data_IF_924915090524
#
_entry.id   IF_924915090524
#
_cell.length_a   1.000
_cell.length_b   1.000
_cell.length_c   1.000
_cell.angle_alpha   90.00
_cell.angle_beta   90.00
_cell.angle_gamma   90.00
#
_symmetry.space_group_name_H-M   'P 1'
#
loop_
_entity.id
_entity.type
_entity.pdbx_description
1 polymer ?
#
# COMPACT_ATOMS: atom_id res chain seq x y z
N UNK A 1 -18.13 6.95 -14.17
CA UNK A 1 -18.34 5.33 -13.55
C UNK A 1 -16.62 5.08 -13.40
N UNK A 2 -15.40 4.98 -14.03
CA UNK A 2 -14.18 5.11 -14.01
C UNK A 2 -13.26 5.78 -12.91
N UNK A 3 -13.64 7.04 -12.96
CA UNK A 3 -12.98 8.22 -11.65
C UNK A 3 -13.58 7.29 -10.19
N UNK A 4 -14.55 6.88 -9.79
CA UNK A 4 -15.03 6.44 -9.13
C UNK A 4 -14.52 4.90 -8.33
N UNK A 5 -14.35 4.18 -9.56
CA UNK A 5 -13.66 2.91 -9.72
C UNK A 5 -12.23 3.07 -9.20
N UNK A 6 -11.33 4.12 -9.86
CA UNK A 6 -9.98 4.26 -9.26
C UNK A 6 -9.92 4.48 -7.94
N UNK A 7 -10.72 5.80 -7.90
CA UNK A 7 -10.91 6.66 -5.82
C UNK A 7 -11.15 4.88 -5.26
N UNK A 8 -11.96 4.21 -5.41
CA UNK A 8 -12.08 3.41 -4.17
C UNK A 8 -11.18 2.55 -4.41
N UNK A 9 -10.25 1.76 -5.32
CA UNK A 9 -9.05 1.38 -5.35
C UNK A 9 -7.87 1.70 -5.16
N UNK A 10 -7.62 3.13 -5.54
CA UNK A 10 -6.69 3.97 -4.12
C UNK A 10 -7.10 3.71 -2.43
N UNK A 11 -8.15 4.15 -2.48
CA UNK A 11 -8.70 4.46 -0.96
C UNK A 11 -8.22 3.07 -0.27
N UNK A 12 -8.80 1.98 -0.63
CA UNK A 12 -8.28 0.29 -0.37
C UNK A 12 -7.21 0.14 -0.28
N UNK A 13 -6.18 0.80 -0.89
CA UNK A 13 -4.76 0.48 -1.30
C UNK A 13 -4.03 1.88 -0.02
N UNK A 14 -4.63 2.81 0.10
CA UNK A 14 -4.20 3.22 1.40
C UNK A 14 -4.70 2.57 2.48
N UNK A 15 -5.63 2.18 2.67
CA UNK A 15 -6.09 1.39 4.03
C UNK A 15 -5.40 0.53 4.68
N UNK A 16 -4.78 -0.41 3.58
CA UNK A 16 -3.84 -1.69 3.58
C UNK A 16 -2.35 -0.65 3.96
N UNK A 17 -2.17 -0.25 3.31
CA UNK A 17 -0.71 0.52 4.07
C UNK A 17 -1.31 1.34 4.96
N UNK A 18 -1.69 1.69 5.91
CA UNK A 18 -2.20 2.44 7.03
C UNK A 18 -2.37 1.22 8.21
N UNK A 19 -2.77 0.32 8.03
CA UNK A 19 -3.13 -1.00 8.33
C UNK A 19 -1.11 -1.73 8.45
N UNK A 20 -1.17 -1.78 7.46
CA UNK A 20 1.02 -2.11 7.62
C UNK A 20 1.42 -1.11 8.39
N UNK A 21 1.55 -0.03 8.07
CA UNK A 21 2.40 0.73 9.29
C UNK A 21 1.68 0.87 10.74
N UNK A 22 0.36 0.64 10.97
CA UNK A 22 0.06 0.60 12.26
C UNK A 22 0.44 -1.09 13.29
N UNK A 23 0.85 -1.97 12.61
CA UNK A 23 1.05 -3.56 13.00
C UNK A 23 2.76 -3.50 12.95
N UNK A 24 3.53 -2.51 11.95
CA UNK A 24 4.81 -3.12 11.54
C UNK A 24 5.65 -1.60 12.41
N UNK A 25 5.34 -0.74 12.73
CA UNK A 25 6.14 0.84 13.58
C UNK A 25 5.17 1.10 14.74
N UNK A 26 6.89 1.55 15.60
CA UNK A 26 6.17 1.82 16.98
C UNK A 26 5.89 3.54 16.79
N UNK A 27 4.92 4.11 17.22
CA UNK A 27 4.79 5.44 17.67
C UNK A 27 3.96 5.90 16.64
N UNK A 28 3.52 4.93 15.57
CA UNK A 28 2.73 5.31 14.23
C UNK A 28 1.42 6.18 14.78
N UNK A 29 0.90 7.17 14.20
CA UNK A 29 0.10 8.15 14.32
C UNK A 29 -0.67 8.36 13.57
N UNK A 30 -0.34 8.51 12.09
CA UNK A 30 -0.89 9.53 11.02
C UNK A 30 -0.83 8.93 9.92
N UNK A 31 -1.14 8.97 8.68
CA UNK A 31 -0.80 8.34 7.24
C UNK A 31 -1.22 9.92 6.62
N UNK A 32 -0.22 10.66 5.83
CA UNK A 32 -0.20 11.38 4.76
C UNK A 32 0.10 10.80 3.55
N UNK A 33 -0.78 10.88 1.81
CA UNK A 33 -0.93 10.82 0.88
C UNK A 33 -0.06 11.86 0.27
N UNK A 34 0.45 12.06 -0.60
CA UNK A 34 1.27 12.91 -1.94
C UNK A 34 1.22 12.71 -2.59
N UNK A 35 0.63 11.84 -3.51
CA UNK A 35 1.07 11.52 -4.51
C UNK A 35 0.52 10.13 -5.15
N UNK A 36 0.26 9.51 -6.06
CA UNK A 36 -0.21 8.07 -6.47
C UNK A 36 0.35 8.21 -8.21
N UNK A 37 1.41 7.72 -8.27
CA UNK A 37 1.34 7.36 -9.92
C UNK A 37 1.18 5.80 -10.21
N UNK A 38 0.98 5.92 -11.40
CA UNK A 38 0.49 4.87 -11.98
C UNK A 38 1.91 4.36 -12.91
N UNK A 39 2.77 3.08 -13.15
CA UNK A 39 3.45 2.84 -13.84
C UNK A 39 3.17 1.91 -15.11
N UNK A 40 4.23 2.10 -16.29
CA UNK A 40 3.57 1.64 -17.31
C UNK A 40 2.64 0.27 -17.83
N UNK A 41 3.12 -0.48 -16.89
CA UNK A 41 3.18 -1.70 -16.56
C UNK A 41 1.23 -1.99 -16.20
N UNK A 42 1.25 -0.89 -15.61
CA UNK A 42 0.07 -0.56 -14.78
C UNK A 42 0.04 -0.76 -13.11
N UNK A 43 0.83 -0.97 -12.82
CA UNK A 43 1.15 -1.07 -11.45
C UNK A 43 1.11 0.45 -10.62
N UNK A 44 0.95 0.37 -9.44
CA UNK A 44 0.94 1.58 -8.44
C UNK A 44 1.92 2.16 -8.12
N UNK A 45 2.58 3.58 -7.53
CA UNK A 45 2.99 3.88 -6.49
C UNK A 45 2.35 4.77 -5.92
N UNK A 46 2.45 4.56 -4.56
CA UNK A 46 1.75 5.39 -3.47
C UNK A 46 3.09 6.27 -2.83
N UNK A 47 3.00 7.48 -2.51
CA UNK A 47 3.67 8.32 -2.39
C UNK A 47 3.21 8.69 -0.74
N UNK A 48 3.68 9.39 0.08
CA UNK A 48 3.62 9.58 1.02
C UNK A 48 4.49 9.70 2.68
N UNK A 49 4.19 10.37 3.65
CA UNK A 49 4.94 10.79 4.74
C UNK A 49 3.77 9.81 6.26
N UNK A 50 4.72 10.29 7.07
CA UNK A 50 3.71 9.24 8.29
C UNK A 50 4.15 10.20 9.52
N UNK A 51 3.14 10.11 10.39
CA UNK A 51 3.72 10.83 11.51
C UNK A 51 3.58 12.48 11.49
N UNK A 52 3.11 13.26 10.44
CA UNK A 52 3.37 14.76 9.93
C UNK A 52 4.36 15.17 9.71
N UNK A 53 5.41 14.22 9.86
CA UNK A 53 7.17 14.47 9.47
C UNK A 53 7.67 13.57 8.46
N UNK A 54 8.10 14.94 7.23
CA UNK A 54 8.53 14.53 6.03
C UNK A 54 9.90 13.68 5.83
N UNK A 55 10.54 13.66 7.04
CA UNK A 55 11.74 12.84 7.20
C UNK A 55 11.07 11.08 7.17
N UNK A 56 9.96 10.99 7.69
CA UNK A 56 9.44 9.81 7.24
C UNK A 56 8.75 9.65 6.45
N UNK A 57 9.55 9.85 5.09
CA UNK A 57 8.85 9.52 3.36
C UNK A 57 8.99 8.04 3.60
N UNK A 58 7.61 7.48 2.31
CA UNK A 58 7.82 6.23 2.35
C UNK A 58 7.15 5.97 0.47
N UNK A 59 7.71 5.46 -0.22
CA UNK A 59 7.20 4.83 -1.72
C UNK A 59 6.47 3.16 -1.79
N UNK A 60 5.19 3.30 -1.55
CA UNK A 60 4.66 2.10 -1.29
C UNK A 60 4.34 1.48 -3.08
N UNK A 61 5.00 0.13 -3.79
CA UNK A 61 4.68 -0.22 -4.46
C UNK A 61 3.51 -1.43 -4.89
N UNK A 62 2.64 -1.34 -5.49
CA UNK A 62 1.59 -2.28 -6.29
C UNK A 62 1.92 -2.58 -7.38
N UNK A 63 1.31 -4.13 -7.35
CA UNK A 63 1.97 -4.92 -8.72
C UNK A 63 1.03 -4.85 -9.70
N UNK A 64 0.78 -4.50 -11.25
CA UNK A 64 0.05 -5.30 -11.95
C UNK A 64 0.15 -6.46 -12.29
N UNK A 65 0.53 -7.21 -11.53
CA UNK A 65 0.22 -8.74 -11.55
C UNK A 65 0.12 -9.26 -10.09
N UNK A 66 -0.98 -10.55 -10.31
CA UNK A 66 -1.01 -10.89 -9.73
C UNK A 66 -2.84 -10.76 -8.96
N UNK A 67 -2.23 -10.26 -7.11
CA UNK A 67 -3.71 -10.07 -6.66
C UNK A 67 -3.51 -8.62 -7.00
N UNK A 68 -3.23 -7.78 -7.46
CA UNK A 68 -3.19 -5.94 -7.53
C UNK A 68 -3.07 -5.63 -6.02
N UNK A 69 -3.25 -5.87 -5.01
CA UNK A 69 -2.94 -5.47 -3.38
C UNK A 69 -1.54 -5.16 -3.06
N UNK A 70 -1.19 -4.09 -2.46
CA UNK A 70 -0.22 -3.76 -1.39
C UNK A 70 -0.42 -5.18 -0.65
N UNK A 71 1.19 -5.30 -0.89
CA UNK A 71 1.54 -6.48 -0.02
C UNK A 71 2.81 -6.18 0.71
N UNK A 72 2.67 -4.85 0.99
CA UNK A 72 3.80 -4.40 2.01
C UNK A 72 5.24 -3.93 1.22
N UNK A 73 5.32 -3.70 0.00
CA UNK A 73 6.45 -3.44 -1.27
C UNK A 73 6.95 -1.89 -0.40
N UNK A 74 8.00 -1.65 0.18
CA UNK A 74 7.58 -0.08 0.81
C UNK A 74 9.20 0.46 0.16
N UNK A 75 9.81 1.63 -0.12
CA UNK A 75 10.82 2.27 -0.26
C UNK A 75 11.11 2.97 0.58
N UNK A 76 12.00 3.43 1.73
CA UNK A 76 12.36 4.29 2.72
C UNK A 76 13.17 4.50 3.24
N UNK A 77 13.29 5.57 3.76
CA UNK A 77 15.23 5.63 4.23
C UNK A 77 15.50 4.67 5.25
N UNK A 78 16.47 4.38 5.49
CA UNK A 78 16.79 3.40 6.69
C UNK A 78 17.14 4.21 7.69
N UNK A 79 17.80 5.38 7.62
CA UNK A 79 18.11 6.37 8.93
C UNK A 79 16.45 7.02 9.43
N UNK A 80 15.81 6.78 9.27
CA UNK A 80 14.89 7.98 9.77
C UNK A 80 13.50 6.74 10.01
N UNK A 81 12.53 6.85 8.69
CA UNK A 81 11.83 5.54 9.22
C UNK A 81 11.95 4.58 9.49
N UNK A 82 12.77 3.84 8.64
CA UNK A 82 13.54 2.77 9.09
C UNK A 82 13.54 1.84 10.31
N UNK A 83 13.80 2.41 11.37
CA UNK A 83 14.31 3.34 12.80
C UNK A 83 12.90 2.87 14.11
N UNK A 84 11.89 3.05 13.03
CA UNK A 84 10.65 3.28 14.06
C UNK A 84 10.49 1.68 13.57
N UNK A 85 11.05 0.50 12.70
CA UNK A 85 10.26 -0.70 12.44
C UNK A 85 10.33 -1.31 13.87
N UNK A 86 9.24 -2.29 14.02
CA UNK A 86 9.85 -3.51 15.25
C UNK A 86 10.78 -4.51 14.94
N UNK A 87 10.82 -4.55 13.77
CA UNK A 87 12.16 -5.40 13.00
C UNK A 87 12.56 -4.82 12.02
N UNK A 88 13.68 -5.09 11.65
CA UNK A 88 14.73 -4.66 10.57
C UNK A 88 14.85 -5.39 9.59
N UNK A 89 14.77 -6.68 9.39
CA UNK A 89 14.29 -7.79 8.50
C UNK A 89 13.34 -7.44 7.76
N UNK A 90 12.92 -7.61 6.67
CA UNK A 90 11.48 -7.35 5.82
C UNK A 90 10.65 -8.69 6.18
N UNK A 91 11.51 -9.88 6.07
CA UNK A 91 10.47 -11.13 6.34
C UNK A 91 9.57 -11.25 7.96
N UNK A 92 10.40 -10.47 8.85
CA UNK A 92 9.81 -10.14 10.54
C UNK A 92 8.40 -9.34 9.81
N UNK A 93 8.12 -8.87 9.43
CA UNK A 93 7.21 -8.12 8.82
C UNK A 93 5.73 -8.67 8.48
N UNK A 94 5.13 -8.07 9.65
CA UNK A 94 3.49 -9.15 9.27
C UNK A 94 2.73 -7.99 7.48
N UNK A 95 2.88 -9.06 7.23
CA UNK A 95 1.97 -8.25 5.72
C UNK A 95 0.26 -8.14 5.74
N UNK A 96 -0.18 -7.16 5.04
CA UNK A 96 -1.57 -7.06 5.33
C UNK A 96 -2.58 -8.22 5.21
N UNK A 97 -2.36 -9.23 3.99
CA UNK A 97 -3.03 -10.16 4.06
C UNK A 97 -3.23 -10.99 5.02
N UNK A 98 -2.36 -11.45 5.83
CA UNK A 98 -2.09 -12.18 7.32
C UNK A 98 -2.79 -11.28 8.31
N UNK A 99 -2.64 -9.66 8.48
CA UNK A 99 -2.91 -9.37 9.29
C UNK A 99 -4.86 -9.26 9.31
N UNK A 100 -5.30 -9.28 8.44
CA UNK A 100 -6.16 -9.36 7.80
C UNK A 100 -7.35 -10.47 8.21
N UNK A 101 -6.65 -11.37 8.15
CA UNK A 101 -7.01 -12.88 7.82
C UNK A 101 -6.76 -13.42 9.49
N UNK A 102 -5.73 -12.69 10.13
CA UNK A 102 -5.48 -12.79 11.95
C UNK A 102 -6.51 -12.02 13.10
N UNK A 103 -7.20 -10.94 12.29
CA UNK A 103 -8.07 -10.45 13.06
C UNK A 103 -9.48 -10.19 12.72
N UNK A 104 -9.47 -11.07 11.55
CA UNK A 104 -10.90 -11.49 11.10
C UNK A 104 -11.40 -9.82 10.32
N UNK A 105 -10.38 -9.53 9.85
CA UNK A 105 -11.45 -7.72 9.37
C UNK A 105 -11.94 -8.36 7.66
N UNK A 106 -13.01 -7.33 7.50
CA UNK A 106 -13.72 -7.23 6.51
C UNK A 106 -13.23 -7.06 5.26
N UNK A 107 -13.24 -8.13 4.29
CA UNK A 107 -11.88 -8.22 3.25
C UNK A 107 -12.23 -7.53 2.38
N UNK A 108 -13.68 -6.48 2.28
CA UNK A 108 -14.12 -5.57 1.16
C UNK A 108 -13.61 -4.65 1.75
N UNK A 109 -13.27 -4.11 2.80
CA UNK A 109 -12.09 -2.77 3.43
C UNK A 109 -11.02 -2.89 2.97
N UNK A 110 -10.48 -4.04 2.12
CA UNK A 110 -8.73 -4.18 1.66
C UNK A 110 -8.70 -4.85 0.78
N UNK A 111 -9.85 -5.05 0.30
CA UNK A 111 -9.83 -5.35 -1.37
C UNK A 111 -10.07 -5.25 -2.22
N UNK A 112 -9.89 -4.46 -3.21
CA UNK A 112 -10.72 -3.76 -4.81
C UNK A 112 -9.46 -4.32 -6.23
N UNK A 113 -10.54 -4.39 -6.83
CA UNK A 113 -9.72 -4.74 -8.19
C UNK A 113 -9.07 -3.40 -8.85
N UNK A 114 -7.98 -3.22 -9.15
CA UNK A 114 -7.95 -0.99 -10.47
C UNK A 114 -9.04 -1.20 -11.37
N UNK A 115 -9.24 -0.34 -11.60
CA UNK A 115 -10.40 0.18 -12.89
C UNK A 115 -9.36 -0.59 -13.82
N UNK A 116 -10.12 -1.45 -14.61
CA UNK A 116 -9.98 -1.71 -16.02
C UNK A 116 -9.89 -0.68 -16.61
N UNK A 117 -8.91 -0.24 -17.25
CA UNK A 117 -8.29 0.44 -18.22
C UNK A 117 -7.05 -0.13 -19.70
N UNK A 118 -8.50 -0.28 -20.93
CA UNK A 118 -8.48 -0.77 -21.62
C UNK A 118 -6.78 -0.64 -22.34
N UNK A 119 -5.72 -1.98 -22.37
CA UNK A 119 -4.71 -1.62 -23.21
C UNK A 119 -4.01 -2.84 -22.93
N UNK A 120 -4.79 -3.92 -22.71
CA UNK A 120 -4.31 -5.37 -23.12
C UNK A 120 -5.58 -5.69 -24.08
N UNK A 121 -5.97 -5.90 -25.26
CA UNK A 121 -6.50 -6.24 -25.77
C UNK A 121 -6.16 -7.88 -25.83
N UNK A 122 -7.17 -8.97 -25.88
CA UNK A 122 -7.45 -9.84 -25.62
C UNK A 122 -6.39 -10.88 -26.69
N UNK A 123 -5.45 -11.67 -26.04
CA UNK A 123 -4.44 -12.74 -26.66
C UNK A 123 -5.60 -13.89 -26.87
N UNK A 124 -6.94 -13.96 -27.75
CA UNK A 124 -7.59 -15.07 -28.35
C UNK A 124 -6.08 -16.16 -28.23
#
# INVERSE_FOLDING_TARGET
>A
MHKHKKDKYIETQKARIDLYFKHNLKNYKSLQITKVDKNPMGGYFIYGHINNDKRYYFNASISSVGSHQYKGNLSYSPKTLGKLFYHSNPKDKIKPDEIIEREHLNKEDYQADPPIIWGFQSMK
#
